data_IF_032469831696
#
_entry.id   IF_032469831696
#
_cell.length_a   1.000
_cell.length_b   1.000
_cell.length_c   1.000
_cell.angle_alpha   90.00
_cell.angle_beta   90.00
_cell.angle_gamma   90.00
#
_symmetry.space_group_name_H-M   'P 1'
#
loop_
_entity.id
_entity.type
_entity.pdbx_description
1 polymer ?
#
# COMPACT_ATOMS: atom_id res chain seq x y z
N UNK A 1 55.02 45.18 2.95
CA UNK A 1 54.74 43.66 2.52
C UNK A 1 53.63 43.38 2.15
N UNK A 2 53.13 43.58 1.00
CA UNK A 2 51.80 43.30 0.03
C UNK A 2 51.58 41.75 0.03
N UNK A 3 50.47 40.75 0.80
CA UNK A 3 50.08 39.78 0.52
C UNK A 3 48.84 39.47 -0.46
N UNK A 4 49.26 38.64 -1.56
CA UNK A 4 48.60 38.77 -2.60
C UNK A 4 46.73 38.25 -2.25
N UNK A 5 46.44 39.17 -2.99
CA UNK A 5 44.80 39.08 -3.46
C UNK A 5 44.48 37.72 -4.78
N UNK A 6 44.57 35.97 -3.98
CA UNK A 6 44.12 35.50 -4.88
C UNK A 6 42.59 35.25 -6.14
N UNK A 7 43.38 35.31 -7.31
CA UNK A 7 42.41 35.80 -8.23
C UNK A 7 40.75 34.91 -8.71
N UNK A 8 40.19 35.50 -8.25
CA UNK A 8 38.97 34.54 -8.65
C UNK A 8 38.65 33.81 -10.64
N UNK A 9 38.99 32.19 -10.64
CA UNK A 9 38.84 31.91 -11.40
C UNK A 9 37.24 31.85 -12.11
N UNK A 10 36.90 32.23 -13.05
CA UNK A 10 35.56 32.14 -13.94
C UNK A 10 35.41 30.59 -14.15
N UNK A 11 34.23 29.88 -13.32
CA UNK A 11 33.90 28.78 -13.55
C UNK A 11 32.96 28.55 -14.92
N UNK A 12 34.14 27.94 -15.62
CA UNK A 12 33.39 27.20 -17.28
C UNK A 12 31.70 26.63 -17.01
N UNK A 13 31.07 27.20 -17.74
CA UNK A 13 29.43 26.64 -17.88
C UNK A 13 29.99 25.39 -18.38
N UNK A 14 29.94 24.56 -17.26
CA UNK A 14 29.06 23.02 -17.51
C UNK A 14 28.60 22.57 -18.75
N UNK A 15 28.85 22.52 -20.15
CA UNK A 15 28.17 21.36 -20.88
C UNK A 15 26.89 21.49 -20.35
N UNK A 16 25.57 21.63 -21.18
CA UNK A 16 24.37 21.17 -21.14
C UNK A 16 24.45 19.66 -20.26
N UNK A 17 23.94 19.51 -19.22
CA UNK A 17 23.36 17.82 -18.59
C UNK A 17 21.99 18.65 -19.28
N UNK A 18 21.25 18.21 -20.51
CA UNK A 18 20.03 17.99 -20.93
C UNK A 18 19.89 16.65 -19.86
N UNK A 19 19.28 17.08 -18.14
CA UNK A 19 18.71 16.17 -17.91
C UNK A 19 17.52 15.97 -18.48
N UNK A 20 17.47 14.99 -19.06
CA UNK A 20 16.09 14.37 -19.78
C UNK A 20 15.48 14.31 -18.90
N UNK A 21 13.94 15.35 -19.39
CA UNK A 21 12.89 14.92 -18.12
C UNK A 21 12.87 13.26 -19.00
N UNK A 22 12.93 12.90 -18.06
CA UNK A 22 12.04 11.00 -18.30
C UNK A 22 10.54 10.84 -18.60
N UNK A 23 10.20 11.47 -19.64
CA UNK A 23 8.89 11.03 -19.53
C UNK A 23 8.55 9.83 -20.59
N UNK A 24 7.30 9.43 -19.53
CA UNK A 24 7.09 7.68 -19.73
C UNK A 24 6.74 7.69 -21.28
N UNK A 25 7.78 6.76 -21.81
CA UNK A 25 7.90 5.78 -22.90
C UNK A 25 6.44 5.11 -22.86
N UNK A 26 6.34 5.38 -24.82
CA UNK A 26 4.32 5.26 -24.88
C UNK A 26 4.54 3.23 -24.36
N UNK A 27 5.69 2.36 -24.11
CA UNK A 27 6.06 1.31 -23.53
C UNK A 27 5.56 1.46 -21.91
N UNK A 28 5.81 2.49 -21.48
CA UNK A 28 5.37 2.42 -19.53
C UNK A 28 3.64 2.66 -19.53
N UNK A 29 3.12 3.67 -20.55
CA UNK A 29 1.43 3.58 -20.66
C UNK A 29 1.07 2.53 -20.96
N UNK A 30 1.40 2.01 -22.21
CA UNK A 30 0.80 0.74 -22.33
C UNK A 30 0.66 -0.13 -21.10
N UNK A 31 1.99 -0.11 -20.11
CA UNK A 31 1.93 -1.25 -19.08
C UNK A 31 0.98 -1.02 -18.16
N UNK A 32 0.79 0.36 -18.24
CA UNK A 32 0.03 0.90 -16.92
C UNK A 32 -1.57 1.11 -17.21
N UNK A 33 -1.58 0.79 -18.35
CA UNK A 33 -3.61 0.92 -19.01
C UNK A 33 -3.93 -0.52 -18.92
N UNK A 34 -2.87 -1.46 -19.33
CA UNK A 34 -2.90 -3.00 -19.32
C UNK A 34 -3.20 -3.19 -18.00
N UNK A 35 -2.58 -3.12 -17.31
CA UNK A 35 -2.29 -3.38 -15.07
C UNK A 35 -3.79 -2.92 -15.10
N UNK A 36 -4.28 -1.70 -15.28
CA UNK A 36 -5.77 -1.08 -15.03
C UNK A 36 -6.84 -1.84 -15.29
N UNK A 37 -6.67 -2.14 -17.04
CA UNK A 37 -7.41 -3.46 -17.69
C UNK A 37 -7.53 -4.28 -16.89
N UNK A 38 -6.88 -4.97 -16.97
CA UNK A 38 -6.64 -6.71 -15.82
C UNK A 38 -7.02 -6.60 -14.85
N UNK A 39 -6.73 -5.89 -14.02
CA UNK A 39 -7.39 -5.95 -12.44
C UNK A 39 -8.90 -5.87 -12.99
N UNK A 40 -9.23 -4.45 -13.53
CA UNK A 40 -10.91 -3.98 -14.18
C UNK A 40 -11.62 -5.77 -14.41
N UNK A 41 -10.26 -6.31 -15.44
CA UNK A 41 -11.23 -7.24 -16.20
C UNK A 41 -11.81 -8.66 -14.82
N UNK A 42 -10.64 -8.99 -14.38
CA UNK A 42 -10.70 -9.84 -12.90
C UNK A 42 -11.97 -9.76 -12.34
N UNK A 43 -11.63 -8.54 -11.88
CA UNK A 43 -13.48 -7.71 -10.64
C UNK A 43 -14.42 -8.12 -11.77
N UNK A 44 -14.46 -7.77 -12.87
CA UNK A 44 -15.71 -8.03 -13.81
C UNK A 44 -15.83 -9.21 -14.04
N UNK A 45 -14.76 -9.93 -14.30
CA UNK A 45 -15.14 -11.51 -14.74
C UNK A 45 -15.33 -12.16 -13.42
N UNK A 46 -15.08 -11.93 -12.01
CA UNK A 46 -15.54 -12.54 -10.68
C UNK A 46 -17.11 -12.43 -10.68
N UNK A 47 -17.29 -10.67 -10.73
CA UNK A 47 -18.86 -10.12 -10.94
C UNK A 47 -19.80 -11.03 -11.72
N UNK A 48 -19.44 -10.80 -13.44
CA UNK A 48 -20.21 -11.64 -14.24
C UNK A 48 -20.62 -13.04 -14.27
N UNK A 49 -19.41 -14.10 -13.09
CA UNK A 49 -19.47 -15.09 -12.43
C UNK A 49 -20.18 -15.72 -11.48
N UNK A 50 -20.80 -14.86 -11.18
CA UNK A 50 -22.12 -14.54 -10.64
C UNK A 50 -21.56 -14.78 -8.43
N UNK A 51 -20.51 -14.41 -8.48
CA UNK A 51 -20.07 -14.48 -7.19
C UNK A 51 -21.45 -13.71 -6.83
N UNK A 52 -22.31 -12.83 -6.34
CA UNK A 52 -22.99 -12.28 -5.76
C UNK A 52 -23.98 -12.92 -4.89
N UNK A 53 -23.87 -14.46 -4.99
CA UNK A 53 -24.72 -15.41 -4.57
C UNK A 53 -24.25 -16.11 -3.15
N UNK A 54 -23.06 -15.67 -2.82
CA UNK A 54 -22.26 -16.12 -1.54
C UNK A 54 -22.52 -15.79 -0.01
N UNK A 55 -22.61 -16.66 0.78
CA UNK A 55 -23.19 -16.14 2.02
C UNK A 55 -21.78 -15.00 2.66
N UNK A 56 -22.05 -14.18 3.55
CA UNK A 56 -21.45 -12.62 3.83
C UNK A 56 -19.87 -14.11 4.27
N UNK A 57 -20.25 -15.17 5.07
CA UNK A 57 -19.01 -15.93 5.60
C UNK A 57 -17.89 -16.54 4.72
N UNK A 58 -18.78 -16.91 3.31
CA UNK A 58 -18.24 -17.35 2.20
C UNK A 58 -17.07 -16.31 1.34
N UNK A 59 -17.90 -15.43 1.66
CA UNK A 59 -16.88 -14.00 0.94
C UNK A 59 -15.56 -13.36 1.94
N UNK A 60 -15.88 -13.53 3.54
CA UNK A 60 -15.10 -12.67 4.12
C UNK A 60 -14.19 -14.20 4.65
N UNK A 61 -14.76 -15.29 4.93
CA UNK A 61 -13.79 -16.66 5.29
C UNK A 61 -13.12 -17.77 4.88
N UNK A 62 -13.51 -17.23 2.99
CA UNK A 62 -13.38 -18.26 1.87
C UNK A 62 -13.59 -20.00 2.25
N UNK A 63 -14.75 -19.90 2.76
CA UNK A 63 -15.50 -21.18 3.51
C UNK A 63 -14.04 -21.72 4.32
N UNK A 64 -13.43 -21.36 4.91
CA UNK A 64 -11.75 -21.85 5.78
C UNK A 64 -11.10 -22.90 4.77
N UNK A 65 -11.73 -23.10 3.60
CA UNK A 65 -11.02 -23.98 2.92
C UNK A 65 -9.52 -23.07 2.34
N UNK A 66 -9.44 -22.23 2.20
CA UNK A 66 -8.14 -21.67 1.89
C UNK A 66 -6.71 -22.53 2.04
N UNK A 67 -6.12 -22.92 1.09
CA UNK A 67 -4.50 -23.68 1.41
C UNK A 67 -3.61 -22.10 2.20
N UNK A 68 -2.69 -23.34 2.89
CA UNK A 68 -2.20 -21.53 3.83
C UNK A 68 -0.80 -20.91 2.50
N UNK A 69 -0.71 -21.44 1.19
CA UNK A 69 -0.47 -20.55 0.50
C UNK A 69 -0.54 -19.44 -0.40
N UNK A 70 -2.34 -19.74 -0.39
CA UNK A 70 -2.98 -18.22 -0.62
C UNK A 70 -3.17 -17.22 0.08
N UNK A 71 -3.34 -17.70 1.35
CA UNK A 71 -3.53 -17.26 3.06
C UNK A 71 -2.37 -16.28 2.59
N UNK A 72 -0.86 -16.99 2.82
CA UNK A 72 -0.18 -15.98 3.07
C UNK A 72 0.52 -14.97 2.14
N UNK A 73 0.28 -15.43 0.68
CA UNK A 73 0.18 -14.61 -0.25
C UNK A 73 -0.68 -13.19 0.02
N UNK A 74 -2.36 -13.69 0.06
CA UNK A 74 -2.83 -12.62 0.27
C UNK A 74 -2.61 -11.35 1.75
N UNK A 75 -1.88 -12.30 2.60
CA UNK A 75 -1.55 -11.50 3.71
C UNK A 75 0.04 -10.31 3.32
N UNK A 76 0.70 -11.48 2.65
CA UNK A 76 1.71 -10.39 2.45
C UNK A 76 1.85 -9.93 1.59
N UNK A 77 0.42 -9.62 0.15
CA UNK A 77 0.02 -8.47 -0.66
C UNK A 77 -0.76 -6.99 0.25
N UNK A 78 -1.39 -7.66 1.27
CA UNK A 78 -2.01 -6.53 2.23
C UNK A 78 -0.82 -5.74 3.22
N UNK A 79 -0.12 -6.64 3.60
CA UNK A 79 1.38 -5.40 4.15
C UNK A 79 1.87 -5.02 3.30
N UNK A 80 2.04 -4.92 2.40
CA UNK A 80 3.10 -4.08 1.37
C UNK A 80 1.87 -3.11 0.85
N UNK A 81 2.25 -2.27 0.97
CA UNK A 81 2.20 -0.49 0.80
C UNK A 81 3.20 0.20 -0.39
N UNK A 82 2.54 0.77 -1.05
CA UNK A 82 2.95 1.81 -1.98
C UNK A 82 4.01 2.75 -1.40
N UNK A 83 3.52 3.05 -0.20
CA UNK A 83 4.40 4.49 0.90
C UNK A 83 5.33 3.56 1.16
N UNK A 84 5.60 2.04 1.54
CA UNK A 84 6.54 1.32 2.08
C UNK A 84 7.62 1.11 0.83
N UNK A 85 6.97 0.92 -0.12
CA UNK A 85 7.85 0.62 -1.72
C UNK A 85 8.86 2.18 -1.77
N UNK A 86 8.40 3.40 -1.58
CA UNK A 86 8.75 4.52 -2.21
C UNK A 86 9.65 4.81 -1.01
N UNK A 87 8.67 5.18 0.50
CA UNK A 87 9.57 5.11 1.68
C UNK A 87 10.75 4.77 1.93
N UNK A 88 10.63 3.54 1.54
CA UNK A 88 11.79 2.83 2.77
C UNK A 88 13.61 2.78 1.29
N UNK A 89 13.39 3.23 0.40
CA UNK A 89 15.13 3.20 -0.57
C UNK A 89 14.86 5.32 0.22
N UNK A 90 14.14 6.00 0.06
CA UNK A 90 14.30 7.26 0.37
C UNK A 90 14.34 7.58 1.80
N UNK A 91 14.42 6.98 2.78
CA UNK A 91 14.88 6.72 4.17
C UNK A 91 16.29 6.40 4.37
N UNK A 92 16.59 4.97 3.89
CA UNK A 92 17.65 4.41 3.84
C UNK A 92 18.83 5.57 3.21
N UNK A 93 18.41 6.06 1.87
CA UNK A 93 19.40 6.96 1.01
C UNK A 93 19.74 8.03 2.18
N UNK A 94 18.86 8.75 3.06
CA UNK A 94 19.03 9.97 4.17
C UNK A 94 19.66 9.75 4.84
N UNK A 95 19.53 8.41 6.33
CA UNK A 95 19.87 7.91 6.69
C UNK A 95 20.60 6.72 7.61
N UNK A 96 20.99 6.52 6.22
CA UNK A 96 21.78 5.11 6.36
C UNK A 96 20.63 3.93 6.12
N UNK A 97 21.62 2.53 6.46
CA UNK A 97 21.23 1.18 6.55
C UNK A 97 20.30 1.25 8.39
N UNK A 98 20.28 2.02 8.98
CA UNK A 98 19.33 2.07 9.99
C UNK A 98 18.17 1.52 10.10
N UNK A 99 17.37 1.58 8.84
CA UNK A 99 16.23 1.11 8.61
C UNK A 99 16.03 -0.35 8.72
N UNK A 100 17.20 -1.41 8.59
CA UNK A 100 17.35 -2.83 8.77
C UNK A 100 16.89 -3.53 9.95
N UNK A 101 16.75 -2.95 10.92
CA UNK A 101 16.88 -2.81 12.24
C UNK A 101 15.41 -3.15 12.47
N UNK A 102 14.71 -2.77 11.93
CA UNK A 102 13.08 -2.30 11.73
C UNK A 102 12.73 -3.43 11.00
N UNK A 103 13.16 -4.02 9.52
CA UNK A 103 12.85 -5.38 9.43
C UNK A 103 13.22 -6.57 10.11
N UNK A 104 14.07 -6.86 11.18
CA UNK A 104 14.19 -7.58 12.30
C UNK A 104 13.50 -7.41 13.17
N UNK A 105 12.67 -6.36 13.83
CA UNK A 105 11.88 -6.09 14.81
C UNK A 105 10.30 -6.68 14.00
N UNK A 106 9.94 -6.48 13.05
CA UNK A 106 9.01 -7.12 12.31
C UNK A 106 8.85 -8.74 11.99
N UNK A 107 9.88 -8.93 11.83
CA UNK A 107 10.16 -10.70 11.82
C UNK A 107 10.19 -11.01 13.42
N UNK A 108 10.74 -10.18 14.29
CA UNK A 108 10.05 -11.09 15.12
C UNK A 108 8.84 -10.88 16.43
N UNK A 109 8.25 -9.51 15.57
CA UNK A 109 6.85 -9.53 16.37
C UNK A 109 6.02 -10.05 15.51
N UNK A 110 5.83 -10.42 14.53
CA UNK A 110 4.82 -11.59 13.74
C UNK A 110 5.02 -13.08 14.57
N UNK A 111 6.14 -13.56 15.22
CA UNK A 111 6.33 -14.78 16.29
C UNK A 111 5.22 -14.31 17.29
N UNK A 112 4.48 -13.57 17.82
CA UNK A 112 3.98 -13.28 19.21
C UNK A 112 2.90 -13.37 18.55
N UNK A 113 1.90 -12.76 17.73
CA UNK A 113 0.70 -13.17 16.93
C UNK A 113 0.37 -14.47 16.45
N UNK A 114 1.59 -14.87 15.83
CA UNK A 114 1.62 -16.21 15.26
C UNK A 114 1.37 -17.38 16.53
N UNK A 115 1.98 -17.28 17.95
CA UNK A 115 1.95 -18.21 18.30
C UNK A 115 0.66 -18.31 19.14
N UNK A 116 0.35 -16.79 19.71
CA UNK A 116 -0.82 -16.59 20.80
C UNK A 116 -1.62 -15.86 20.57
N UNK A 117 -2.06 -15.43 19.48
CA UNK A 117 -3.06 -14.61 19.03
C UNK A 117 -3.65 -15.32 18.30
N UNK A 118 -3.02 -16.26 16.76
CA UNK A 118 -3.77 -17.29 16.22
C UNK A 118 -4.51 -18.01 16.82
N UNK A 119 -3.96 -19.06 17.48
CA UNK A 119 -4.48 -20.11 18.32
C UNK A 119 -6.18 -19.30 19.29
N UNK A 120 -5.78 -18.50 19.32
CA UNK A 120 -7.20 -17.77 20.66
C UNK A 120 -8.40 -17.78 19.41
N UNK A 121 -7.94 -16.69 18.44
CA UNK A 121 -8.73 -16.47 17.17
C UNK A 121 -9.26 -17.68 16.74
N UNK A 122 -8.47 -18.63 16.42
CA UNK A 122 -9.16 -19.70 15.31
C UNK A 122 -9.88 -20.33 16.88
N UNK A 123 -9.64 -20.92 17.92
CA UNK A 123 -10.76 -21.31 19.05
C UNK A 123 -12.12 -20.90 18.81
N UNK A 124 -11.78 -19.45 18.89
CA UNK A 124 -12.93 -18.60 19.37
C UNK A 124 -14.04 -18.55 18.26
N UNK A 125 -13.51 -19.01 16.96
CA UNK A 125 -14.33 -18.70 15.65
C UNK A 125 -15.00 -17.56 15.44
N UNK A 126 -14.00 -16.55 15.79
CA UNK A 126 -14.70 -15.54 15.16
C UNK A 126 -14.44 -14.94 14.06
N UNK A 127 -15.45 -14.10 14.04
CA UNK A 127 -15.70 -13.77 12.24
C UNK A 127 -14.24 -12.34 11.97
N UNK A 128 -14.60 -11.68 13.04
CA UNK A 128 -13.40 -9.96 13.31
C UNK A 128 -13.15 -9.99 14.58
N UNK A 129 -11.90 -9.49 14.52
CA UNK A 129 -10.90 -9.48 15.61
C UNK A 129 -11.85 -8.47 16.63
N UNK A 130 -12.35 -7.62 16.24
CA UNK A 130 -13.01 -6.90 17.29
C UNK A 130 -14.23 -8.01 18.06
N UNK A 131 -14.48 -8.03 17.73
CA UNK A 131 -15.31 -10.15 18.15
C UNK A 131 -15.42 -9.97 19.65
N UNK A 132 -13.88 -10.10 19.48
CA UNK A 132 -13.50 -10.64 20.85
C UNK A 132 -13.02 -9.60 21.72
N UNK A 133 -13.48 -8.14 21.57
CA UNK A 133 -13.31 -6.62 22.49
C UNK A 133 -14.59 -7.15 22.90
N UNK A 134 -15.87 -7.49 22.57
CA UNK A 134 -17.21 -7.59 22.79
C UNK A 134 -17.34 -8.82 23.83
N UNK A 135 -16.93 -9.79 23.29
CA UNK A 135 -16.69 -10.85 24.38
C UNK A 135 -16.10 -10.82 26.03
N UNK A 136 -15.07 -10.09 25.80
CA UNK A 136 -13.87 -9.69 26.73
C UNK A 136 -14.47 -8.42 27.87
N UNK A 137 -14.90 -7.59 27.19
CA UNK A 137 -15.39 -6.51 27.25
C UNK A 137 -16.69 -6.28 27.67
N UNK A 138 -17.41 -5.35 26.44
CA UNK A 138 -18.53 -5.15 26.05
C UNK A 138 -18.41 -4.59 24.92
N UNK A 139 -19.88 -4.89 24.67
CA UNK A 139 -20.56 -4.09 22.81
C UNK A 139 -20.11 -2.46 22.78
N UNK A 140 -19.96 -1.70 23.65
CA UNK A 140 -19.53 -0.76 23.43
C UNK A 140 -18.05 -0.07 23.20
N UNK A 141 -17.28 -1.47 24.06
CA UNK A 141 -15.52 -1.19 23.59
C UNK A 141 -15.09 -1.94 22.02
N UNK A 142 -16.26 -2.30 21.57
CA UNK A 142 -16.39 -2.79 20.15
C UNK A 142 -16.29 -2.02 18.97
N UNK A 143 -17.63 -0.92 19.60
CA UNK A 143 -17.78 -0.54 18.66
C UNK A 143 -16.93 0.71 18.35
N UNK A 144 -16.98 1.39 19.82
CA UNK A 144 -15.14 2.45 19.97
C UNK A 144 -14.21 1.91 18.77
N UNK A 145 -13.49 0.29 18.92
CA UNK A 145 -12.45 0.32 18.77
C UNK A 145 -12.85 -0.01 16.89
N UNK A 146 -14.02 -0.06 16.60
CA UNK A 146 -13.89 -0.49 15.14
C UNK A 146 -14.13 0.68 14.42
N UNK A 147 -15.00 1.81 15.32
CA UNK A 147 -14.78 3.12 14.40
C UNK A 147 -13.22 3.96 14.52
N UNK A 148 -13.11 3.70 15.51
CA UNK A 148 -11.70 4.34 15.78
C UNK A 148 -10.55 3.73 14.36
N UNK A 149 -10.72 2.23 14.07
CA UNK A 149 -10.03 1.55 13.58
C UNK A 149 -10.85 2.16 11.69
N UNK A 150 -11.59 2.08 11.38
CA UNK A 150 -12.25 2.69 10.39
C UNK A 150 -11.80 4.41 10.23
N UNK A 151 -11.16 5.11 11.08
CA UNK A 151 -11.23 6.59 10.90
C UNK A 151 -9.66 6.51 10.67
N UNK A 152 -9.12 5.37 11.37
CA UNK A 152 -7.54 5.23 11.14
C UNK A 152 -7.31 5.04 9.89
N UNK A 153 -7.98 3.68 9.10
CA UNK A 153 -8.09 2.92 7.81
C UNK A 153 -8.25 3.97 6.50
N UNK A 154 -9.14 5.38 6.72
CA UNK A 154 -9.25 5.98 5.76
C UNK A 154 -8.34 6.90 5.71
N UNK A 155 -8.00 7.09 6.95
CA UNK A 155 -6.60 8.32 6.63
C UNK A 155 -5.51 7.46 6.13
N UNK A 156 -5.43 6.59 6.71
CA UNK A 156 -3.84 5.86 5.65
C UNK A 156 -4.28 5.71 4.33
N UNK A 157 -5.38 4.67 3.99
CA UNK A 157 -5.82 4.59 2.55
C UNK A 157 -5.67 5.47 1.80
N UNK A 158 -6.05 6.83 2.75
CA UNK A 158 -5.99 8.14 1.50
C UNK A 158 -4.77 8.50 1.02
N UNK A 159 -3.79 8.37 2.28
CA UNK A 159 -1.86 8.33 2.26
C UNK A 159 -1.41 7.63 0.97
N UNK A 160 -2.14 5.85 0.87
CA UNK A 160 -1.77 4.75 0.32
C UNK A 160 -1.87 5.53 -0.99
N UNK A 161 -3.03 6.09 -1.79
CA UNK A 161 -3.66 6.33 -2.50
C UNK A 161 -2.64 7.89 -3.32
N UNK A 162 -2.58 8.62 -2.60
CA UNK A 162 -1.29 9.80 -2.51
C UNK A 162 -0.27 9.45 -2.91
N UNK A 163 0.60 8.16 -2.64
CA UNK A 163 1.95 7.78 -3.14
C UNK A 163 1.99 7.37 -4.55
N UNK A 164 1.16 6.22 -5.02
CA UNK A 164 1.19 6.26 -6.44
C UNK A 164 0.52 7.12 -7.64
N UNK A 165 0.11 7.85 -6.86
CA UNK A 165 -0.62 9.34 -7.92
C UNK A 165 0.35 10.45 -7.70
N UNK A 166 0.83 10.68 -6.80
CA UNK A 166 2.12 11.38 -6.86
C UNK A 166 3.00 11.14 -8.20
N UNK A 167 3.88 9.78 -7.89
CA UNK A 167 4.82 8.91 -8.78
C UNK A 167 4.30 9.66 -9.97
N UNK A 168 2.57 9.00 -10.38
CA UNK A 168 2.09 9.30 -11.78
C UNK A 168 2.40 10.89 -12.37
N UNK A 169 2.03 11.81 -11.05
CA UNK A 169 1.89 13.58 -11.87
C UNK A 169 2.94 13.72 -11.73
N UNK A 170 4.40 13.21 -11.24
CA UNK A 170 5.50 13.45 -11.61
C UNK A 170 6.26 13.50 -12.96
N UNK A 171 5.71 11.82 -13.52
CA UNK A 171 6.03 11.31 -14.77
C UNK A 171 5.36 11.70 -16.25
N UNK A 172 3.90 11.68 -15.73
CA UNK A 172 3.44 12.30 -16.76
C UNK A 172 2.91 13.53 -17.02
N UNK A 173 3.28 14.56 -15.79
CA UNK A 173 2.91 16.01 -15.64
C UNK A 173 0.87 16.20 -15.91
N UNK A 174 0.48 15.19 -15.76
CA UNK A 174 -1.31 15.22 -15.24
C UNK A 174 -1.14 16.06 -13.85
N UNK A 175 -2.50 16.45 -14.01
CA UNK A 175 -3.47 17.51 -12.71
C UNK A 175 -3.45 16.36 -11.88
N UNK A 176 -2.63 16.59 -10.45
CA UNK A 176 -2.49 15.37 -9.22
C UNK A 176 -4.14 14.79 -8.90
N UNK A 177 -5.00 15.75 -8.53
CA UNK A 177 -6.24 15.58 -8.42
C UNK A 177 -7.18 14.68 -9.68
N UNK A 178 -6.30 15.17 -10.33
CA UNK A 178 -7.48 13.73 -11.84
C UNK A 178 -6.48 12.26 -11.24
N UNK A 179 -5.68 12.37 -11.25
CA UNK A 179 -4.72 11.22 -10.79
C UNK A 179 -5.44 10.31 -10.01
N UNK A 180 -5.58 10.83 -8.46
CA UNK A 180 -6.14 10.57 -7.31
C UNK A 180 -7.54 9.85 -7.78
N UNK A 181 -8.16 10.79 -8.61
CA UNK A 181 -9.67 10.23 -8.59
C UNK A 181 -9.73 9.05 -10.09
N UNK A 182 -8.95 9.30 -10.60
CA UNK A 182 -9.12 8.15 -11.59
C UNK A 182 -8.36 6.89 -11.07
N UNK A 183 -7.12 6.68 -10.52
CA UNK A 183 -6.74 5.66 -9.31
C UNK A 183 -8.20 5.07 -8.65
N UNK A 184 -8.71 5.53 -7.73
CA UNK A 184 -9.70 6.06 -6.88
C UNK A 184 -10.96 5.02 -7.29
N UNK A 185 -11.19 5.96 -8.42
CA UNK A 185 -12.35 4.65 -9.07
C UNK A 185 -12.34 3.32 -9.38
N UNK A 186 -10.86 2.99 -10.13
CA UNK A 186 -10.81 1.92 -10.38
C UNK A 186 -10.62 1.04 -9.58
N UNK A 187 -9.82 1.40 -8.22
CA UNK A 187 -9.48 0.78 -7.05
C UNK A 187 -10.60 0.31 -6.46
N UNK A 188 -12.05 1.00 -6.27
CA UNK A 188 -12.99 1.24 -5.81
C UNK A 188 -13.95 0.64 -6.78
N UNK A 189 -13.85 -0.02 -8.02
CA UNK A 189 -14.71 -0.33 -8.80
C UNK A 189 -14.32 -1.74 -8.54
N UNK A 190 -12.84 -1.95 -8.96
CA UNK A 190 -12.41 -3.43 -8.88
C UNK A 190 -12.64 -4.32 -7.68
N UNK A 191 -12.53 -3.41 -6.00
CA UNK A 191 -13.39 -3.99 -5.57
C UNK A 191 -14.31 -4.14 -4.62
N UNK A 192 -15.42 -3.09 -5.21
CA UNK A 192 -16.79 -3.61 -5.54
C UNK A 192 -17.56 -4.55 -6.11
N UNK A 193 -16.79 -4.96 -7.03
CA UNK A 193 -16.90 -6.38 -8.12
C UNK A 193 -16.77 -7.61 -7.74
#
# INVERSE_FOLDING_TARGET
MSVGVSTSAPLSPTSGTSVGMSTFSIVDYVVFVLLLVLSLAIGLYHACRGWGRHTVGELLMADRKMGCLPVALSLLATFQSAVAILGVPSEIYRFGTQYWFLGCCYFLGLLIPAHIFIPVFYRLHLTSAYEYLELRFNKTVRVCGTVTFIFQMVIYMGVVLYAPSLALNAVTGFDLWLSVLALGIVCTVYTAL
#
